data_IF_047464702509
#
_entry.id   IF_047464702509
#
_cell.length_a   1.000
_cell.length_b   1.000
_cell.length_c   1.000
_cell.angle_alpha   90.00
_cell.angle_beta   90.00
_cell.angle_gamma   90.00
#
_symmetry.space_group_name_H-M   'P 1'
#
loop_
_entity.id
_entity.type
_entity.pdbx_description
1 polymer ?
#
# COMPACT_ATOMS: atom_id res chain seq x y z
N UNK A 1 -3.28 -32.14 -28.66
CA UNK A 1 -2.51 -33.28 -27.66
C UNK A 1 -3.20 -33.31 -26.51
N UNK A 2 -4.74 -33.89 -26.71
CA UNK A 2 -5.05 -34.02 -25.36
C UNK A 2 -4.79 -34.55 -23.80
N UNK A 3 -5.11 -33.65 -22.44
CA UNK A 3 -4.63 -34.01 -21.80
C UNK A 3 -5.90 -33.75 -20.51
N UNK A 4 -5.64 -34.40 -19.85
CA UNK A 4 -6.75 -34.63 -18.90
C UNK A 4 -5.96 -33.57 -17.19
N UNK A 5 -7.39 -32.69 -17.27
CA UNK A 5 -6.71 -31.57 -16.02
C UNK A 5 -8.18 -31.88 -15.19
N UNK A 6 -7.92 -31.81 -14.05
CA UNK A 6 -8.91 -31.63 -13.08
C UNK A 6 -9.65 -33.13 -12.53
N UNK A 7 -8.48 -34.02 -12.04
CA UNK A 7 -8.84 -35.20 -11.74
C UNK A 7 -8.50 -34.78 -10.02
N UNK A 8 -9.38 -35.87 -9.14
CA UNK A 8 -9.48 -35.84 -8.05
C UNK A 8 -8.17 -36.49 -7.64
N UNK A 9 -7.84 -35.61 -6.41
CA UNK A 9 -6.62 -36.41 -5.62
C UNK A 9 -6.83 -36.41 -4.14
N UNK A 10 -6.49 -37.50 -3.74
CA UNK A 10 -6.61 -37.89 -2.50
C UNK A 10 -5.26 -37.35 -1.64
N UNK A 11 -5.47 -37.87 -0.48
CA UNK A 11 -4.52 -37.27 0.63
C UNK A 11 -3.05 -37.19 0.89
N UNK A 12 -3.10 -38.65 -0.40
CA UNK A 12 -1.35 -39.14 -0.58
C UNK A 12 -0.59 -38.27 -1.47
N UNK A 13 -1.33 -37.77 -2.19
CA UNK A 13 -1.25 -36.54 -3.55
C UNK A 13 -0.80 -35.42 -3.89
N UNK A 14 -2.18 -35.22 -3.07
CA UNK A 14 -2.58 -33.52 -2.93
C UNK A 14 -1.41 -32.41 -2.86
N UNK A 15 -0.71 -32.62 -1.40
CA UNK A 15 0.31 -32.41 -1.01
C UNK A 15 1.35 -32.03 -2.38
N UNK A 16 1.89 -33.57 -2.35
CA UNK A 16 3.25 -33.11 -3.27
C UNK A 16 2.80 -32.10 -4.65
N UNK A 17 1.37 -32.69 -5.59
CA UNK A 17 1.15 -31.58 -6.28
C UNK A 17 1.02 -30.09 -5.55
N UNK A 18 0.63 -29.66 -4.63
CA UNK A 18 0.83 -28.68 -4.26
C UNK A 18 2.33 -27.76 -4.06
N UNK A 19 3.17 -28.66 -3.49
CA UNK A 19 4.45 -28.75 -3.75
C UNK A 19 5.06 -28.16 -4.73
N UNK A 20 4.84 -29.13 -6.13
CA UNK A 20 5.48 -29.37 -7.30
C UNK A 20 5.10 -27.85 -7.68
N UNK A 21 3.94 -26.93 -8.06
CA UNK A 21 3.76 -25.66 -7.84
C UNK A 21 4.82 -24.40 -7.57
N UNK A 22 5.19 -24.90 -6.46
CA UNK A 22 6.72 -23.76 -5.64
C UNK A 22 7.57 -23.28 -6.75
N UNK A 23 8.13 -24.21 -7.64
CA UNK A 23 8.83 -23.63 -8.92
C UNK A 23 8.41 -22.11 -9.96
N UNK A 24 7.59 -22.73 -10.23
CA UNK A 24 7.10 -21.77 -10.66
C UNK A 24 6.31 -20.48 -9.87
N UNK A 25 5.68 -20.29 -8.46
CA UNK A 25 6.14 -19.17 -7.83
C UNK A 25 7.62 -18.60 -7.40
N UNK A 26 8.59 -19.26 -7.30
CA UNK A 26 9.96 -18.88 -7.03
C UNK A 26 10.58 -18.04 -8.06
N UNK A 27 10.28 -18.93 -9.46
CA UNK A 27 10.89 -17.84 -10.63
C UNK A 27 10.10 -16.67 -10.78
N UNK A 28 8.73 -16.39 -10.16
CA UNK A 28 8.22 -15.38 -10.72
C UNK A 28 8.57 -14.21 -10.46
N UNK A 29 9.15 -14.24 -9.13
CA UNK A 29 9.69 -12.41 -8.79
C UNK A 29 11.12 -11.93 -9.54
N UNK A 30 11.88 -12.78 -9.83
CA UNK A 30 12.98 -12.36 -11.15
C UNK A 30 12.23 -12.43 -12.48
N UNK A 31 11.14 -12.83 -13.05
CA UNK A 31 10.75 -12.76 -14.23
C UNK A 31 10.11 -11.30 -14.31
N UNK A 32 9.36 -10.69 -12.77
CA UNK A 32 8.55 -9.45 -12.85
C UNK A 32 9.33 -8.21 -13.07
N UNK A 33 10.65 -9.10 -12.38
CA UNK A 33 11.87 -8.23 -12.01
C UNK A 33 12.62 -7.39 -13.97
N UNK A 34 12.21 -8.57 -13.97
CA UNK A 34 13.30 -8.84 -15.97
C UNK A 34 12.05 -7.67 -16.61
N UNK A 35 11.02 -7.95 -16.54
CA UNK A 35 9.72 -6.96 -16.67
C UNK A 35 9.72 -5.75 -16.89
N UNK A 36 9.87 -5.35 -15.56
CA UNK A 36 9.88 -4.04 -14.84
C UNK A 36 10.84 -3.12 -15.56
N UNK A 37 12.27 -3.62 -15.57
CA UNK A 37 13.41 -3.53 -16.51
C UNK A 37 12.96 -2.80 -17.75
N UNK A 38 12.70 -4.14 -18.48
CA UNK A 38 12.34 -3.75 -19.72
C UNK A 38 11.43 -2.43 -19.84
N UNK A 39 10.50 -2.51 -18.85
CA UNK A 39 9.31 -1.36 -19.07
C UNK A 39 10.17 0.09 -18.70
N UNK A 40 10.94 -0.03 -17.38
CA UNK A 40 11.48 1.27 -17.38
C UNK A 40 12.68 1.53 -17.90
N UNK A 41 12.97 0.98 -19.16
CA UNK A 41 13.95 1.51 -19.98
C UNK A 41 13.69 2.10 -21.08
N UNK A 42 12.25 1.54 -21.55
CA UNK A 42 11.30 2.18 -22.43
C UNK A 42 10.65 3.24 -22.47
N UNK A 43 10.23 3.70 -20.81
CA UNK A 43 9.18 4.59 -20.44
C UNK A 43 10.16 5.67 -19.37
N UNK A 44 11.03 5.00 -18.90
CA UNK A 44 12.07 5.70 -18.03
C UNK A 44 11.42 6.11 -16.49
N UNK A 45 10.76 4.67 -16.26
CA UNK A 45 10.25 4.68 -14.86
C UNK A 45 11.46 4.21 -14.14
N UNK A 46 11.00 3.93 -12.56
CA UNK A 46 11.78 3.08 -12.47
C UNK A 46 11.01 2.06 -10.84
N UNK A 47 10.38 1.14 -11.50
CA UNK A 47 9.36 0.15 -11.39
C UNK A 47 10.16 -1.45 -10.62
N UNK A 48 9.78 -0.98 -9.09
CA UNK A 48 10.63 -2.58 -8.39
C UNK A 48 9.68 -3.48 -7.96
N UNK A 49 10.17 -4.36 -7.41
CA UNK A 49 9.27 -5.13 -6.20
C UNK A 49 8.17 -4.05 -5.18
N UNK A 50 9.39 -4.17 -4.44
CA UNK A 50 8.89 -2.55 -3.71
C UNK A 50 9.55 -1.80 -3.67
N UNK A 51 8.83 -0.68 -4.47
CA UNK A 51 9.82 0.77 -4.41
C UNK A 51 9.57 2.18 -3.10
N UNK A 52 10.75 2.14 -3.04
CA UNK A 52 10.90 3.16 -1.76
C UNK A 52 10.91 4.70 -2.02
N UNK A 53 9.99 5.69 -1.48
CA UNK A 53 10.38 7.06 -1.65
C UNK A 53 10.24 7.70 -0.07
N UNK A 54 10.70 8.86 -0.03
CA UNK A 54 11.09 9.97 0.79
C UNK A 54 12.71 10.13 1.19
N UNK A 55 12.34 10.22 2.78
CA UNK A 55 13.63 10.72 3.12
C UNK A 55 14.31 9.35 3.62
N UNK A 56 15.88 9.47 2.85
CA UNK A 56 16.85 7.98 3.10
C UNK A 56 16.77 7.90 4.55
N UNK A 57 16.78 8.53 5.43
CA UNK A 57 16.62 8.20 6.84
C UNK A 57 15.85 8.14 7.46
N UNK A 58 14.70 8.02 6.77
CA UNK A 58 13.33 7.76 7.42
C UNK A 58 12.91 6.82 8.72
N UNK A 59 12.51 8.01 9.99
CA UNK A 59 12.46 7.10 11.20
C UNK A 59 11.04 6.49 10.90
N UNK A 60 10.10 6.94 10.11
CA UNK A 60 8.57 6.19 10.15
C UNK A 60 8.51 5.99 8.43
N UNK A 61 7.75 5.05 8.46
CA UNK A 61 7.61 4.61 6.86
C UNK A 61 6.08 3.62 7.05
N UNK A 62 5.39 4.13 5.94
CA UNK A 62 4.17 3.76 5.50
C UNK A 62 4.66 2.48 4.39
N UNK A 63 3.88 1.12 4.32
CA UNK A 63 4.10 0.19 3.49
C UNK A 63 2.20 0.21 3.65
N UNK A 64 2.52 0.11 2.10
CA UNK A 64 0.49 -0.06 1.29
C UNK A 64 1.31 -0.26 -0.30
N UNK A 65 0.00 -0.49 -1.04
CA UNK A 65 -0.14 -0.93 -2.01
C UNK A 65 -1.83 -0.13 -2.90
N UNK A 66 -1.55 0.08 -3.87
CA UNK A 66 -2.44 1.04 -4.81
C UNK A 66 -2.68 2.17 -5.06
N UNK A 67 -4.00 2.75 -5.08
CA UNK A 67 -3.73 4.66 -4.96
C UNK A 67 -3.76 5.11 -3.84
N UNK A 68 -3.57 4.47 -2.70
CA UNK A 68 -3.39 5.38 -1.40
C UNK A 68 -1.74 6.25 -2.11
N UNK A 69 -0.46 5.26 -2.83
CA UNK A 69 0.54 5.54 -3.29
C UNK A 69 0.96 6.99 -3.24
N UNK A 70 0.13 7.46 -4.28
CA UNK A 70 -0.04 8.44 -4.59
C UNK A 70 -0.06 10.05 -3.75
N UNK A 71 -0.94 9.60 -3.28
CA UNK A 71 -1.80 10.75 -2.38
C UNK A 71 -0.57 11.00 -1.08
N UNK A 72 0.04 9.69 -0.97
CA UNK A 72 0.85 9.29 0.21
C UNK A 72 2.28 10.01 0.15
N UNK A 73 2.48 9.87 -1.23
CA UNK A 73 4.10 10.78 -1.93
C UNK A 73 3.90 12.55 -1.75
N UNK A 74 3.00 12.83 -2.36
CA UNK A 74 2.63 14.65 -1.56
C UNK A 74 2.57 14.72 -0.20
N UNK A 75 2.08 13.65 0.69
CA UNK A 75 2.45 14.30 2.03
C UNK A 75 3.67 13.74 2.26
N UNK A 76 4.08 13.02 2.03
CA UNK A 76 5.59 13.15 2.14
C UNK A 76 6.94 14.41 1.93
N UNK A 77 6.35 14.47 0.65
CA UNK A 77 7.05 15.53 0.19
C UNK A 77 7.06 16.92 1.10
N UNK A 78 5.28 17.30 1.19
CA UNK A 78 5.04 18.19 2.44
C UNK A 78 5.62 18.19 3.78
N UNK A 79 5.82 16.92 4.69
CA UNK A 79 6.32 16.39 5.72
C UNK A 79 7.76 16.71 5.53
N UNK A 80 8.70 16.33 4.41
CA UNK A 80 9.74 16.41 4.59
C UNK A 80 10.34 17.86 4.51
N UNK A 81 9.46 18.29 3.53
CA UNK A 81 10.01 19.94 3.50
C UNK A 81 9.90 20.61 4.68
N UNK A 82 9.58 20.15 5.49
CA UNK A 82 8.99 20.80 6.83
C UNK A 82 9.68 20.24 8.24
N UNK A 83 10.68 19.87 7.53
CA UNK A 83 11.71 18.81 8.33
C UNK A 83 11.38 18.11 9.39
N UNK A 84 10.53 17.02 8.95
CA UNK A 84 10.06 15.47 8.94
C UNK A 84 11.18 14.37 8.43
N UNK A 85 11.25 13.25 8.83
CA UNK A 85 12.10 12.09 8.24
C UNK A 85 10.51 10.92 7.93
N UNK A 86 9.94 11.12 6.85
CA UNK A 86 9.34 9.80 6.62
C UNK A 86 9.12 9.81 5.32
N UNK A 87 8.87 8.03 4.88
CA UNK A 87 9.01 7.55 3.96
C UNK A 87 7.58 6.15 3.42
N UNK A 88 7.85 6.05 2.54
CA UNK A 88 6.34 5.11 1.78
C UNK A 88 7.43 3.86 1.21
N UNK A 89 6.84 2.94 1.27
CA UNK A 89 7.61 1.53 0.28
C UNK A 89 5.89 1.39 -0.50
N UNK A 90 6.01 1.23 -1.82
CA UNK A 90 4.95 0.90 -2.56
C UNK A 90 4.71 -0.67 -2.77
N UNK A 91 3.83 -1.44 -2.65
CA UNK A 91 4.29 -2.73 -3.03
C UNK A 91 3.70 -3.15 -4.19
N UNK A 92 4.66 -3.47 -5.03
CA UNK A 92 4.19 -3.41 -6.36
C UNK A 92 4.01 -4.97 -6.98
N UNK A 93 4.35 -6.29 -5.98
CA UNK A 93 4.58 -7.80 -6.46
C UNK A 93 4.01 -7.94 -4.57
N UNK A 94 2.77 -8.11 -4.82
CA UNK A 94 2.22 -8.71 -3.19
C UNK A 94 2.53 -10.14 -2.99
N UNK A 95 2.31 -10.95 -4.18
CA UNK A 95 2.63 -12.26 -4.21
C UNK A 95 3.22 -12.64 -5.25
N UNK A 96 4.67 -13.52 -5.09
CA UNK A 96 5.01 -14.33 -3.92
C UNK A 96 5.01 -13.12 -3.33
N UNK A 97 5.26 -13.27 -1.80
CA UNK A 97 6.20 -11.90 -0.87
C UNK A 97 7.30 -12.54 -0.81
N UNK A 98 8.61 -11.48 -1.40
CA UNK A 98 9.51 -10.95 -1.23
C UNK A 98 10.25 -10.76 -0.39
N UNK A 99 9.88 -11.35 1.61
CA UNK A 99 10.38 -10.32 2.13
C UNK A 99 11.65 -10.05 2.19
N UNK A 100 12.69 -10.33 1.73
CA UNK A 100 14.25 -9.75 1.64
C UNK A 100 14.04 -8.56 1.06
N UNK A 101 13.54 -8.54 -0.14
CA UNK A 101 13.18 -7.41 -1.26
C UNK A 101 12.43 -6.41 -0.04
N UNK A 102 11.55 -6.57 0.34
CA UNK A 102 10.96 -5.62 1.46
C UNK A 102 11.62 -5.07 2.45
N UNK A 103 12.53 -5.85 3.10
CA UNK A 103 13.44 -5.60 4.06
C UNK A 103 14.46 -4.50 3.58
N UNK A 104 14.88 -4.76 2.50
CA UNK A 104 16.09 -4.02 1.90
C UNK A 104 15.56 -2.92 1.34
N UNK A 105 14.47 -2.25 0.92
CA UNK A 105 13.71 -1.52 0.92
C UNK A 105 13.53 -0.13 1.96
N UNK A 106 13.05 -0.59 3.60
CA UNK A 106 12.90 0.01 4.06
C UNK A 106 14.22 0.69 4.72
N UNK A 107 14.27 2.37 4.75
CA UNK A 107 15.92 2.64 5.45
C UNK A 107 15.62 1.48 6.66
N UNK A 108 16.69 1.35 7.20
CA UNK A 108 17.83 0.89 8.84
C UNK A 108 17.25 1.83 9.83
N UNK A 109 17.13 3.25 9.68
CA UNK A 109 16.82 4.42 10.63
C UNK A 109 15.14 3.94 11.19
N UNK A 110 14.05 3.40 9.86
CA UNK A 110 13.07 3.06 10.45
C UNK A 110 12.32 2.00 11.41
N UNK A 111 12.51 2.66 12.54
CA UNK A 111 11.47 1.69 13.64
C UNK A 111 10.34 1.92 13.73
N UNK A 112 9.58 2.63 13.48
CA UNK A 112 8.03 3.26 13.19
C UNK A 112 7.44 2.97 12.07
N UNK A 113 6.45 1.84 11.93
CA UNK A 113 5.75 0.93 10.50
C UNK A 113 4.37 1.45 10.72
N UNK A 114 3.72 1.89 9.71
CA UNK A 114 2.04 1.70 9.51
C UNK A 114 1.59 0.81 8.18
N UNK A 115 1.28 -0.19 8.34
CA UNK A 115 0.87 -0.60 7.45
C UNK A 115 -0.48 -0.88 6.99
N UNK A 116 -0.96 -0.53 5.87
CA UNK A 116 -2.25 -0.15 5.48
C UNK A 116 -2.63 -1.47 4.21
N UNK A 117 -3.77 -1.70 4.79
CA UNK A 117 -4.75 -2.35 4.48
C UNK A 117 -5.65 -2.14 3.37
N UNK A 118 -6.57 -2.44 2.35
CA UNK A 118 -7.82 -1.20 1.37
C UNK A 118 -8.85 -2.91 2.06
N UNK A 119 -9.07 -3.97 3.37
CA UNK A 119 -9.67 -4.77 3.55
C UNK A 119 -9.81 -5.35 5.32
N UNK A 120 -10.46 -5.73 5.45
CA UNK A 120 -10.88 -6.07 6.85
C UNK A 120 -10.89 -7.31 7.25
N UNK A 121 -10.07 -8.16 7.69
CA UNK A 121 -10.42 -9.58 7.62
C UNK A 121 -11.17 -9.75 9.02
N UNK A 122 -12.31 -10.30 8.94
CA UNK A 122 -13.16 -10.57 10.05
C UNK A 122 -12.23 -11.53 11.23
N UNK A 123 -11.79 -11.37 12.35
CA UNK A 123 -11.93 -12.90 13.26
C UNK A 123 -9.89 -13.37 13.23
N UNK A 124 -9.43 -12.19 12.04
CA UNK A 124 -7.78 -12.28 11.91
C UNK A 124 -6.98 -11.22 13.26
N UNK A 125 -5.81 -11.69 13.74
CA UNK A 125 -5.00 -10.45 14.45
C UNK A 125 -4.96 -9.59 13.79
N UNK A 126 -4.77 -9.15 11.99
CA UNK A 126 -4.46 -8.29 11.35
C UNK A 126 -4.99 -8.52 10.19
N UNK A 127 -4.62 -7.29 9.54
CA UNK A 127 -5.17 -7.82 7.78
C UNK A 127 -4.05 -7.94 6.71
N UNK A 128 -4.22 -9.10 5.73
CA UNK A 128 -3.28 -9.59 4.86
C UNK A 128 -1.87 -9.00 5.04
N UNK A 129 -1.97 -7.71 4.53
CA UNK A 129 -0.01 -7.21 3.92
C UNK A 129 0.60 -6.67 5.55
N UNK A 130 -0.22 -6.22 6.34
CA UNK A 130 -0.07 -6.35 7.94
C UNK A 130 0.69 -7.25 8.33
N UNK A 131 0.18 -8.88 8.31
CA UNK A 131 0.48 -9.91 9.10
C UNK A 131 1.64 -10.42 8.12
N UNK A 132 1.89 -10.31 7.08
CA UNK A 132 2.83 -10.76 5.91
C UNK A 132 4.63 -9.54 6.45
N UNK A 133 3.83 -8.77 6.55
CA UNK A 133 4.87 -7.33 7.44
C UNK A 133 5.42 -8.26 8.09
N UNK A 134 4.67 -8.00 9.47
CA UNK A 134 5.14 -8.37 10.95
C UNK A 134 5.93 -10.13 10.76
N UNK A 135 5.49 -10.66 9.85
CA UNK A 135 6.33 -12.18 9.52
C UNK A 135 7.69 -11.60 9.08
N UNK A 136 7.81 -10.77 8.25
CA UNK A 136 8.83 -11.06 7.38
C UNK A 136 9.93 -10.30 8.47
N UNK A 137 9.60 -8.87 9.22
CA UNK A 137 10.02 -8.26 10.45
C UNK A 137 10.65 -9.45 11.40
N UNK A 138 9.89 -10.39 12.22
CA UNK A 138 10.37 -11.29 13.09
C UNK A 138 11.26 -12.41 12.45
N UNK A 139 11.18 -12.73 11.36
CA UNK A 139 11.65 -13.84 10.53
C UNK A 139 13.13 -13.18 10.25
N UNK A 140 13.40 -12.33 10.60
CA UNK A 140 14.56 -11.24 10.20
C UNK A 140 15.39 -11.05 11.37
N UNK A 141 14.58 -11.07 12.46
CA UNK A 141 14.66 -10.64 13.44
C UNK A 141 15.40 -9.00 13.99
N UNK A 142 14.36 -8.12 13.09
CA UNK A 142 14.42 -6.88 12.34
C UNK A 142 13.71 -6.42 13.87
N UNK A 143 13.64 -5.22 14.74
CA UNK A 143 12.75 -4.96 15.53
C UNK A 143 12.15 -3.24 15.21
N UNK A 144 10.97 -3.27 15.35
CA UNK A 144 10.54 -2.12 14.79
C UNK A 144 8.95 -1.90 15.81
N UNK A 145 8.17 -0.67 15.69
CA UNK A 145 6.96 -0.62 16.25
C UNK A 145 6.06 -0.55 14.75
N UNK A 146 5.47 -1.75 14.53
CA UNK A 146 4.60 -2.20 13.73
C UNK A 146 2.67 -2.16 13.94
N UNK A 147 2.33 -1.11 13.34
CA UNK A 147 0.78 -0.83 13.42
C UNK A 147 -0.11 -1.00 12.28
N UNK A 148 -1.15 -1.62 12.34
CA UNK A 148 -2.29 -2.02 10.92
C UNK A 148 -3.26 -0.88 10.75
N UNK A 149 -3.94 -0.28 9.69
CA UNK A 149 -4.53 0.61 9.70
C UNK A 149 -5.17 0.09 8.09
N UNK A 150 -6.84 0.36 8.43
CA UNK A 150 -7.78 0.02 7.20
C UNK A 150 -8.07 1.32 6.41
N UNK A 151 -8.48 1.64 5.45
CA UNK A 151 -8.75 2.32 4.24
C UNK A 151 -9.57 2.57 3.23
N UNK A 152 -9.88 2.64 2.96
CA UNK A 152 -10.56 2.85 1.29
C UNK A 152 -11.69 1.79 1.31
N UNK A 153 -12.38 1.41 2.45
CA UNK A 153 -13.28 0.37 2.30
C UNK A 153 -14.63 1.04 1.35
N UNK A 154 -15.43 0.23 0.94
CA UNK A 154 -16.47 0.80 -0.11
C UNK A 154 -16.56 1.52 -0.55
N UNK A 155 -14.87 1.71 -1.41
CA UNK A 155 -14.54 3.19 -2.22
C UNK A 155 -14.41 4.43 -1.87
N UNK A 156 -14.44 4.64 -0.52
CA UNK A 156 -14.31 5.39 0.26
C UNK A 156 -12.93 6.52 -0.08
N UNK A 157 -12.85 8.09 -0.66
CA UNK A 157 -11.74 8.45 -0.59
C UNK A 157 -10.93 8.26 0.34
N UNK A 158 -9.54 8.53 -0.07
CA UNK A 158 -8.66 8.75 0.68
C UNK A 158 -7.55 10.31 0.31
N UNK A 159 -8.46 11.01 1.33
CA UNK A 159 -7.81 12.63 1.07
C UNK A 159 -6.26 12.51 2.22
N UNK A 160 -5.57 13.81 1.65
CA UNK A 160 -4.15 13.67 2.05
C UNK A 160 -4.11 13.86 4.00
N UNK A 161 -5.21 14.40 4.27
CA UNK A 161 -5.80 14.03 6.17
C UNK A 161 -5.64 12.96 6.46
N UNK A 162 -5.84 11.94 5.80
CA UNK A 162 -5.87 10.36 5.95
C UNK A 162 -4.60 9.90 6.43
N UNK A 163 -3.50 10.43 5.71
CA UNK A 163 -2.14 10.01 4.96
C UNK A 163 -1.54 10.87 6.86
N UNK A 164 -1.75 11.88 6.49
CA UNK A 164 -0.94 13.25 7.90
C UNK A 164 -1.33 12.14 9.05
N UNK A 165 -2.97 11.81 9.44
CA UNK A 165 -3.15 11.04 10.41
C UNK A 165 -2.19 10.12 10.40
N UNK A 166 -1.81 9.37 10.25
CA UNK A 166 -1.36 7.98 10.11
C UNK A 166 0.10 8.60 10.45
N UNK A 167 0.60 9.31 9.87
CA UNK A 167 2.30 9.37 10.39
C UNK A 167 1.47 10.31 11.71
N UNK A 168 0.91 11.63 11.93
CA UNK A 168 0.82 11.33 13.65
C UNK A 168 0.33 10.58 14.21
N UNK A 169 -0.23 9.47 14.02
CA UNK A 169 -0.41 8.58 14.91
C UNK A 169 1.03 7.71 15.45
N UNK A 170 2.09 7.14 14.41
CA UNK A 170 3.28 6.95 14.24
C UNK A 170 3.93 7.87 15.34
N UNK A 171 4.01 8.97 15.61
CA UNK A 171 4.42 9.49 16.83
C UNK A 171 4.42 9.14 18.38
N UNK A 172 3.08 8.58 18.65
CA UNK A 172 2.66 8.56 19.99
C UNK A 172 3.43 7.85 20.44
N UNK A 173 3.72 7.47 21.79
CA UNK A 173 4.54 6.77 22.69
C UNK A 173 3.40 5.59 22.68
N UNK A 174 1.97 5.30 22.34
CA UNK A 174 1.48 3.98 23.13
C UNK A 174 0.56 4.22 21.23
N UNK A 175 0.70 4.05 20.19
CA UNK A 175 0.08 4.25 19.05
C UNK A 175 -1.01 3.10 18.77
N UNK A 176 -2.02 3.20 18.18
CA UNK A 176 -3.12 2.25 17.93
C UNK A 176 -2.45 1.07 17.39
N UNK A 177 -3.04 -0.02 17.54
CA UNK A 177 -2.06 -1.32 17.08
C UNK A 177 -2.85 -1.81 15.60
N UNK A 178 -4.20 -1.60 16.25
CA UNK A 178 -5.29 -1.32 14.85
C UNK A 178 -5.87 -0.33 14.35
N UNK A 179 -5.92 0.54 13.43
CA UNK A 179 -6.78 1.45 13.05
C UNK A 179 -7.66 1.37 12.30
N UNK A 180 -8.76 1.91 11.69
CA UNK A 180 -9.23 2.93 10.85
C UNK A 180 -8.94 4.30 10.33
N UNK A 181 -8.78 4.98 9.16
CA UNK A 181 -8.48 6.22 8.87
C UNK A 181 -9.32 6.39 7.29
N UNK A 182 -10.03 7.81 7.51
CA UNK A 182 -11.17 8.12 6.23
C UNK A 182 -12.19 7.54 6.69
N UNK A 183 -12.10 6.40 7.51
CA UNK A 183 -13.71 5.47 7.84
C UNK A 183 -14.04 5.99 9.56
N UNK A 184 -14.75 6.44 9.69
CA UNK A 184 -15.87 6.34 11.06
C UNK A 184 -16.34 5.16 11.24
N UNK A 185 -15.51 4.55 12.67
CA UNK A 185 -15.80 3.10 13.37
C UNK A 185 -16.35 3.35 14.78
N UNK A 186 -17.80 3.43 14.74
CA UNK A 186 -18.77 3.72 15.76
C UNK A 186 -18.33 2.35 16.66
N UNK A 187 -18.30 1.41 16.08
CA UNK A 187 -18.59 0.17 16.80
C UNK A 187 -17.40 -0.48 17.78
N UNK A 188 -16.28 -0.11 17.28
CA UNK A 188 -14.86 -0.64 17.96
C UNK A 188 -13.88 0.32 18.13
N UNK A 189 -14.27 1.72 17.92
CA UNK A 189 -13.89 2.98 17.95
C UNK A 189 -12.19 3.05 17.79
N UNK A 190 -11.75 2.32 16.27
CA UNK A 190 -10.41 2.36 16.13
C UNK A 190 -10.38 3.24 15.14
N UNK A 191 -10.90 4.44 14.81
CA UNK A 191 -10.65 5.76 13.92
C UNK A 191 -9.54 6.09 14.03
N UNK A 192 -8.59 6.43 13.61
CA UNK A 192 -7.97 7.72 13.78
C UNK A 192 -8.90 9.68 13.78
N UNK A 193 -8.01 9.99 14.48
CA UNK A 193 -8.55 11.68 14.71
C UNK A 193 -8.08 12.49 13.51
N UNK A 194 -8.90 12.89 12.69
CA UNK A 194 -8.34 13.62 11.04
C UNK A 194 -8.34 14.94 11.36
N UNK A 195 -7.61 15.92 10.92
CA UNK A 195 -7.21 17.30 11.35
C UNK A 195 -7.26 17.75 9.71
N UNK A 196 -8.02 18.86 9.45
CA UNK A 196 -7.75 19.60 8.14
C UNK A 196 -6.27 19.53 7.63
N UNK A 197 -6.17 18.98 6.70
CA UNK A 197 -4.56 19.32 5.77
C UNK A 197 -4.38 20.13 5.52
N UNK A 198 -2.67 20.59 5.31
CA UNK A 198 -2.76 21.44 4.58
C UNK A 198 -2.68 21.67 2.60
N UNK A 199 -2.72 22.59 2.26
CA UNK A 199 -2.91 22.04 0.70
C UNK A 199 -1.32 21.30 0.64
N UNK A 200 -1.63 20.11 -0.43
CA UNK A 200 -0.13 19.44 -0.73
C UNK A 200 0.07 19.60 -2.06
N UNK A 201 -1.07 20.00 -3.00
CA UNK A 201 -0.47 20.01 -4.12
C UNK A 201 0.88 20.71 -4.93
N UNK A 202 1.54 20.57 -5.66
CA UNK A 202 2.62 20.94 -6.44
C UNK A 202 2.40 22.31 -7.32
N UNK A 203 3.27 22.89 -7.25
CA UNK A 203 3.24 24.62 -8.07
C UNK A 203 2.42 24.47 -9.58
N UNK A 204 1.29 24.67 -9.90
CA UNK A 204 1.08 25.01 -11.03
C UNK A 204 -0.30 23.89 -10.87
N UNK A 205 -0.55 23.47 -10.15
CA UNK A 205 -1.49 22.40 -10.31
C UNK A 205 -3.05 22.87 -10.32
N UNK A 206 -3.75 22.60 -11.42
CA UNK A 206 -5.37 22.98 -11.33
C UNK A 206 -6.36 21.88 -10.78
N UNK A 207 -7.25 22.49 -9.90
CA UNK A 207 -7.91 21.58 -9.31
C UNK A 207 -9.45 21.97 -9.82
N UNK A 208 -9.68 21.07 -10.53
CA UNK A 208 -11.24 21.16 -11.41
C UNK A 208 -12.28 20.34 -10.59
N UNK A 209 -13.16 20.55 -10.23
CA UNK A 209 -14.36 20.21 -9.36
C UNK A 209 -15.95 20.00 -10.33
N UNK A 210 -16.68 18.62 -10.81
CA UNK A 210 -17.18 18.32 -11.68
C UNK A 210 -18.58 18.00 -10.96
N UNK A 211 -19.51 18.77 -11.09
CA UNK A 211 -21.13 18.52 -10.05
C UNK A 211 -22.03 17.63 -11.49
N UNK A 212 -22.75 16.80 -10.73
CA UNK A 212 -23.87 15.97 -11.49
C UNK A 212 -24.71 15.35 -10.46
N UNK A 213 -25.59 15.20 -10.90
CA UNK A 213 -26.91 14.39 -9.58
C UNK A 213 -26.82 12.99 -10.29
N UNK A 214 -26.15 12.40 -11.52
CA UNK A 214 -25.81 10.77 -11.59
C UNK A 214 -27.23 10.69 -12.43
N UNK A 215 -27.18 9.92 -13.32
CA UNK A 215 -28.30 9.55 -14.11
C UNK A 215 -29.18 10.32 -14.90
N UNK A 216 -28.11 11.46 -15.47
CA UNK A 216 -28.93 12.52 -16.37
C UNK A 216 -27.84 12.63 -17.55
N UNK A 217 -26.55 12.46 -17.67
CA UNK A 217 -25.80 12.09 -18.50
C UNK A 217 -24.57 13.30 -18.39
N UNK A 218 -24.52 13.67 -16.97
CA UNK A 218 -23.71 14.62 -16.48
C UNK A 218 -22.09 13.86 -16.34
N UNK A 219 -22.16 12.56 -15.53
CA UNK A 219 -21.55 12.05 -15.47
C UNK A 219 -20.66 11.62 -17.21
N UNK A 220 -20.97 11.85 -18.27
CA UNK A 220 -20.70 11.08 -19.66
C UNK A 220 -19.87 12.56 -19.85
N UNK A 221 -20.55 13.81 -19.79
CA UNK A 221 -19.95 15.03 -20.06
C UNK A 221 -19.05 15.33 -19.74
N UNK A 222 -19.00 15.52 -18.13
CA UNK A 222 -17.95 15.57 -17.17
C UNK A 222 -16.38 14.55 -17.24
N UNK A 223 -16.58 13.28 -17.57
CA UNK A 223 -15.65 12.61 -17.95
C UNK A 223 -15.30 12.80 -19.76
N UNK A 224 -15.77 13.09 -20.63
CA UNK A 224 -15.18 13.99 -21.67
C UNK A 224 -14.80 15.42 -21.45
N UNK A 225 -14.65 16.06 -20.49
CA UNK A 225 -14.46 17.50 -20.14
C UNK A 225 -12.98 16.84 -19.27
N UNK A 226 -12.39 16.30 -18.51
CA UNK A 226 -11.44 15.44 -18.21
C UNK A 226 -10.43 15.49 -19.08
N UNK A 227 -11.11 14.70 -19.92
CA UNK A 227 -9.94 14.09 -21.41
C UNK A 227 -9.86 15.15 -21.98
N UNK A 228 -10.43 16.22 -21.95
CA UNK A 228 -10.22 17.63 -23.19
C UNK A 228 -9.27 18.18 -22.00
N UNK A 229 -9.25 18.99 -20.74
CA UNK A 229 -8.09 19.22 -19.91
C UNK A 229 -6.98 18.73 -19.69
N UNK A 230 -7.05 17.11 -19.77
CA UNK A 230 -5.50 16.49 -19.01
C UNK A 230 -5.56 15.44 -20.37
#
# INVERSE_FOLDING_TARGET
RPVMRGSHENGDIFFQHREAANKYYDALPEIVEEYMGKVNAKLGTNYQLFNYYGAPDADRVIIAMGSICDVAEEVIDYLNAHGEKVGLVKVRLYRPFRADKLLAAIPATATKIAVLDRTKEPGALGDPLYLDVVTAFANAGRQATIIGGRYGLGSKDTPPSNVFAVYEELTKSAPKRQFTVGIVDDVTHTSLEEKPSPNTAAPGTIECKFWGLGGDGTVGANKNSIKIIG
#
